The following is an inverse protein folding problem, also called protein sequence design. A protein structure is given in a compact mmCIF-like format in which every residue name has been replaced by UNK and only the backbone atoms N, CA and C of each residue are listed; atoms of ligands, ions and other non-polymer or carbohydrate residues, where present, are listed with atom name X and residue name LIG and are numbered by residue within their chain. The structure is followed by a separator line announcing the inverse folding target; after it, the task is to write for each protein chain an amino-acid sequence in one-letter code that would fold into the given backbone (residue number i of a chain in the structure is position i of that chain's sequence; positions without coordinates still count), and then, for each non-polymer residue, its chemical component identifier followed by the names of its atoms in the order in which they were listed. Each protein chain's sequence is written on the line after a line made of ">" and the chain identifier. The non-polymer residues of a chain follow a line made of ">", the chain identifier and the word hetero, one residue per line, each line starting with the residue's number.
data_IF_687817649732
#
_entry.id   IF_687817649732
#
_cell.length_a   1.000
_cell.length_b   1.000
_cell.length_c   1.000
_cell.angle_alpha   90.00
_cell.angle_beta   90.00
_cell.angle_gamma   90.00
#
_symmetry.space_group_name_H-M   'P 1'
#
loop_
_entity.id
_entity.type
_entity.pdbx_description
1 polymer ?
#
# COMPACT_ATOMS: atom_id res chain seq x y z
N UNK A 1 0.54 2.22 1.68
CA UNK A 1 1.46 2.29 0.02
C UNK A 1 -0.19 2.81 -0.87
N UNK A 2 -0.25 4.14 -1.52
CA UNK A 2 -1.24 4.76 -1.77
C UNK A 2 -1.05 4.46 -3.32
N UNK A 3 -2.10 4.27 -3.90
CA UNK A 3 -1.68 3.93 -5.60
C UNK A 3 -3.29 4.29 -6.41
N UNK A 4 -2.28 5.56 -7.37
CA UNK A 4 -3.27 6.27 -7.78
C UNK A 4 -3.16 5.54 -8.96
N UNK A 5 -4.77 5.87 -9.60
CA UNK A 5 -5.09 4.88 -10.91
C UNK A 5 -6.02 6.07 -11.83
N UNK A 6 -5.83 5.55 -12.97
CA UNK A 6 -6.85 6.44 -14.09
C UNK A 6 -7.85 5.79 -14.36
N UNK A 7 -9.50 6.30 -13.84
CA UNK A 7 -10.66 6.00 -13.59
C UNK A 7 -11.11 6.12 -14.98
N UNK A 8 -10.44 6.69 -16.32
CA UNK A 8 -10.83 7.50 -17.55
C UNK A 8 -10.92 9.03 -17.65
N UNK A 9 -12.18 9.38 -16.72
CA UNK A 9 -12.40 10.91 -16.76
C UNK A 9 -11.80 11.54 -15.43
N UNK A 10 -11.25 10.78 -14.70
CA UNK A 10 -10.66 10.95 -13.17
C UNK A 10 -9.42 10.15 -12.87
N UNK A 11 -9.01 10.27 -11.20
CA UNK A 11 -8.18 9.74 -11.00
C UNK A 11 -8.59 9.31 -9.64
N UNK A 12 -8.89 7.81 -9.33
CA UNK A 12 -8.63 7.23 -8.17
C UNK A 12 -7.53 7.34 -7.69
N UNK A 13 -7.76 7.17 -6.04
CA UNK A 13 -6.31 7.53 -5.01
C UNK A 13 -7.02 5.71 -4.25
N UNK A 14 -6.09 4.96 -3.96
CA UNK A 14 -6.50 3.63 -3.36
C UNK A 14 -5.32 3.56 -2.08
N UNK A 15 -5.63 2.67 -0.98
CA UNK A 15 -4.40 2.76 -0.11
C UNK A 15 -4.67 1.52 0.40
N UNK A 16 -3.67 0.34 0.65
CA UNK A 16 -3.54 -0.68 1.39
C UNK A 16 -2.40 -0.73 2.20
N UNK A 17 -2.42 -0.69 3.63
CA UNK A 17 -1.81 -0.65 4.83
C UNK A 17 -1.52 -1.85 4.96
N UNK A 18 -0.81 -1.92 6.12
CA UNK A 18 0.15 -2.82 6.74
C UNK A 18 -1.08 -2.73 7.90
N UNK A 19 -2.28 -3.69 7.87
CA UNK A 19 -3.06 -3.39 8.98
C UNK A 19 -2.54 -3.95 10.09
N UNK A 20 -1.49 -4.27 10.82
CA UNK A 20 -0.66 -4.82 12.21
C UNK A 20 0.90 -4.81 12.22
N UNK A 21 1.13 -4.92 13.40
CA UNK A 21 2.27 -4.34 14.09
C UNK A 21 2.81 -5.87 13.58
N UNK A 22 4.29 -5.43 12.26
CA UNK A 22 5.55 -6.47 12.16
C UNK A 22 4.41 -6.95 10.35
N UNK A 23 3.80 -6.62 9.99
CA UNK A 23 3.02 -6.58 8.59
C UNK A 23 4.01 -6.13 7.48
N UNK A 24 3.74 -5.91 6.49
CA UNK A 24 4.24 -4.61 5.37
C UNK A 24 3.54 -4.99 4.07
N UNK A 25 3.73 -4.08 3.04
CA UNK A 25 2.98 -4.28 1.68
C UNK A 25 4.31 -4.72 1.07
N UNK A 26 3.94 -5.45 0.11
CA UNK A 26 4.56 -5.61 -0.64
C UNK A 26 3.94 -5.30 -2.74
N UNK A 27 4.38 -5.02 -3.07
CA UNK A 27 4.62 -4.37 -4.40
C UNK A 27 4.88 -5.68 -5.71
N UNK A 28 4.16 -6.26 -6.35
CA UNK A 28 3.99 -7.31 -7.46
C UNK A 28 3.68 -6.66 -8.67
N UNK A 29 4.46 -6.90 -10.02
CA UNK A 29 3.89 -6.50 -11.55
C UNK A 29 4.30 -7.60 -12.23
N UNK A 30 3.10 -8.17 -12.72
CA UNK A 30 3.39 -9.37 -13.70
C UNK A 30 1.83 -9.90 -14.40
N UNK A 31 2.25 -9.88 -15.46
CA UNK A 31 1.30 -10.68 -16.39
C UNK A 31 0.15 -9.73 -16.77
N UNK A 32 0.71 -8.13 -16.58
CA UNK A 32 -0.25 -6.45 -16.64
C UNK A 32 -0.96 -6.50 -15.74
N UNK A 33 -0.48 -6.75 -14.93
CA UNK A 33 -1.68 -6.43 -13.40
C UNK A 33 0.07 -5.97 -12.82
N UNK A 34 -0.49 -4.87 -11.46
CA UNK A 34 -0.21 -4.41 -10.14
C UNK A 34 -0.46 -5.51 -8.88
N UNK A 35 -0.05 -5.89 -8.49
CA UNK A 35 -0.31 -7.01 -7.47
C UNK A 35 -0.17 -5.70 -6.04
N UNK A 36 -0.75 -5.27 -4.77
CA UNK A 36 -0.08 -4.70 -4.09
C UNK A 36 -0.45 -6.04 -2.35
N UNK A 37 0.00 -6.22 -1.90
CA UNK A 37 -0.47 -7.52 -1.08
C UNK A 37 -0.05 -6.93 0.30
N UNK A 38 -0.79 -7.11 2.05
CA UNK A 38 -0.35 -6.85 2.95
C UNK A 38 -0.05 -8.84 3.36
N UNK A 39 1.44 -8.45 3.89
CA UNK A 39 1.70 -9.38 4.17
C UNK A 39 2.56 -9.85 5.80
N UNK A 40 2.85 -10.62 6.06
CA UNK A 40 2.87 -11.12 7.58
C UNK A 40 4.10 -10.78 7.36
N UNK A 41 5.02 -10.77 8.65
CA UNK A 41 6.76 -10.81 8.81
C UNK A 41 6.97 -12.46 8.13
N UNK A 42 6.72 -13.05 7.65
CA UNK A 42 7.20 -14.48 7.45
C UNK A 42 6.64 -14.52 5.72
N UNK A 43 5.88 -13.70 5.55
CA UNK A 43 6.10 -13.21 3.98
C UNK A 43 4.64 -14.07 3.57
N UNK A 44 3.74 -14.29 4.31
CA UNK A 44 2.38 -14.97 3.44
C UNK A 44 1.17 -13.97 3.83
N UNK A 45 0.61 -14.07 2.61
CA UNK A 45 0.12 -13.13 1.95
C UNK A 45 -1.37 -13.04 3.08
N UNK A 46 -1.63 -11.82 3.60
CA UNK A 46 -3.17 -11.65 4.31
C UNK A 46 -4.22 -11.91 3.27
N UNK A 47 -3.55 -10.28 2.44
CA UNK A 47 -4.98 -9.34 1.29
C UNK A 47 -4.01 -9.03 0.25
N UNK A 48 -4.60 -9.21 -1.01
CA UNK A 48 -4.04 -8.21 -1.74
C UNK A 48 -4.92 -7.77 -2.66
N UNK A 49 -4.91 -6.72 -3.23
CA UNK A 49 -5.39 -5.58 -4.20
C UNK A 49 -4.67 -5.95 -5.74
N UNK A 50 -5.42 -5.82 -6.61
CA UNK A 50 -5.14 -6.19 -7.73
C UNK A 50 -5.78 -4.59 -8.76
N UNK A 51 -4.83 -3.88 -9.57
CA UNK A 51 -4.79 -3.27 -10.42
C UNK A 51 -4.28 -3.41 -11.90
N UNK A 52 -4.98 -3.03 -12.83
CA UNK A 52 -4.23 -3.44 -14.61
C UNK A 52 -3.29 -2.37 -14.46
N UNK A 53 -2.37 -2.82 -14.84
CA UNK A 53 -1.13 -2.08 -14.75
C UNK A 53 -0.58 -1.00 -16.07
N UNK A 54 -1.81 -0.84 -17.18
CA UNK A 54 -1.78 0.08 -18.06
C UNK A 54 -2.88 1.01 -17.15
N UNK A 55 -3.37 1.10 -16.20
CA UNK A 55 -3.91 2.28 -15.51
C UNK A 55 -3.36 2.84 -14.26
N UNK A 56 -1.96 2.11 -14.07
CA UNK A 56 -1.75 2.75 -12.45
C UNK A 56 -0.79 4.07 -12.93
N UNK A 57 -1.28 4.86 -12.15
CA UNK A 57 -0.21 6.42 -12.92
C UNK A 57 0.92 6.51 -11.84
N UNK A 58 0.62 5.92 -10.30
CA UNK A 58 1.38 6.17 -9.27
C UNK A 58 1.44 5.42 -8.33
N UNK A 59 2.19 5.09 -7.73
CA UNK A 59 2.62 3.76 -6.49
C UNK A 59 3.97 4.60 -5.47
N UNK A 60 3.17 4.96 -4.67
CA UNK A 60 3.57 5.95 -3.49
C UNK A 60 4.00 5.20 -1.88
N UNK A 61 5.15 5.17 -1.43
CA UNK A 61 5.19 4.82 -0.35
C UNK A 61 5.30 5.76 0.44
N UNK A 62 4.46 6.61 1.32
CA UNK A 62 4.19 7.08 2.87
C UNK A 62 4.92 7.23 3.79
N UNK A 63 6.24 8.52 3.82
CA UNK A 63 7.08 8.36 5.39
C UNK A 63 6.03 7.55 6.20
N UNK A 64 6.22 6.68 7.39
CA UNK A 64 5.92 6.68 8.60
C UNK A 64 6.42 7.67 9.48
N UNK A 65 4.48 7.82 9.90
CA UNK A 65 4.74 9.02 10.50
C UNK A 65 5.12 8.74 12.19
N UNK A 66 6.39 9.81 12.58
CA UNK A 66 6.78 9.32 14.04
C UNK A 66 5.72 9.39 14.49
N UNK A 67 5.60 8.14 15.45
CA UNK A 67 4.79 8.62 16.62
C UNK A 67 5.07 9.88 17.73
N UNK A 68 5.29 10.47 17.52
CA UNK A 68 5.05 12.03 18.68
C UNK A 68 4.93 11.11 20.20
N UNK A 69 5.80 10.52 20.52
CA UNK A 69 5.72 10.11 22.05
C UNK A 69 5.29 11.31 22.73
N UNK A 70 4.18 11.37 23.21
CA UNK A 70 3.75 12.18 24.37
C UNK A 70 4.24 12.28 25.13
N UNK A 71 5.28 12.62 25.82
CA UNK A 71 6.15 12.51 26.81
C UNK A 71 5.49 13.72 27.57
N UNK A 72 4.54 13.23 27.80
CA UNK A 72 3.51 14.24 29.43
C UNK A 72 4.15 13.25 30.23
N UNK A 73 5.48 13.86 30.84
CA UNK A 73 5.88 13.84 31.87
C UNK A 73 4.55 14.11 32.91
N UNK A 74 5.39 13.70 33.93
CA UNK A 74 5.25 13.28 35.86
C UNK A 74 3.89 13.39 36.62
#
# INVERSE_FOLDING_TARGET
>A
MEIVVDAGDTTRTYEVVASRAGRRVETAVRRGVVEVSEVTRTGAVVRTARFMANRVLALVEQPIPREESSDKAG
#
